data_IF_501777885022
#
_entry.id   IF_501777885022
#
_cell.length_a   1.000
_cell.length_b   1.000
_cell.length_c   1.000
_cell.angle_alpha   90.00
_cell.angle_beta   90.00
_cell.angle_gamma   90.00
#
_symmetry.space_group_name_H-M   'P 1'
#
loop_
_entity.id
_entity.type
_entity.pdbx_description
1 polymer ?
#
# COMPACT_ATOMS: atom_id res chain seq x y z
N UNK A 1 -19.52 -4.68 -2.71
CA UNK A 1 -18.07 -5.44 -2.20
C UNK A 1 -17.12 -4.36 -2.85
N UNK A 2 -16.47 -4.40 -0.83
CA UNK A 2 -15.51 -3.48 -0.69
C UNK A 2 -14.09 -3.84 -0.58
N UNK A 3 -13.22 -3.92 -1.22
CA UNK A 3 -11.54 -4.83 -1.24
C UNK A 3 -11.42 -3.68 -0.07
N UNK A 4 -10.70 -4.93 0.98
CA UNK A 4 -9.62 -4.32 1.68
C UNK A 4 -8.45 -3.99 1.03
N UNK A 5 -7.63 -2.97 1.61
CA UNK A 5 -6.24 -2.04 1.47
C UNK A 5 -5.60 -3.01 1.07
N UNK A 6 -5.13 -4.03 1.58
CA UNK A 6 -4.17 -5.18 1.19
C UNK A 6 -4.56 -5.65 -0.02
N UNK A 7 -5.97 -5.99 -0.47
CA UNK A 7 -6.31 -6.86 -1.85
C UNK A 7 -5.87 -5.45 -3.09
N UNK A 8 -6.63 -4.09 -2.64
CA UNK A 8 -6.10 -3.19 -3.78
C UNK A 8 -4.90 -2.96 -3.67
N UNK A 9 -3.84 -3.54 -3.04
CA UNK A 9 -2.22 -3.27 -2.99
C UNK A 9 -1.62 -4.49 -3.70
N UNK A 10 -2.33 -5.84 -3.27
CA UNK A 10 -1.98 -6.97 -4.51
C UNK A 10 -2.20 -6.57 -5.85
N UNK A 11 -3.21 -6.06 -5.87
CA UNK A 11 -4.15 -5.37 -7.64
C UNK A 11 -3.08 -4.58 -7.89
N UNK A 12 -2.74 -3.54 -7.34
CA UNK A 12 -1.88 -2.30 -7.83
C UNK A 12 0.03 -3.43 -7.99
N UNK A 13 0.52 -4.11 -7.23
CA UNK A 13 1.57 -4.43 -7.55
C UNK A 13 1.77 -5.50 -8.29
N UNK A 14 0.51 -6.33 -9.08
CA UNK A 14 0.69 -7.17 -9.80
C UNK A 14 0.47 -6.69 -11.57
N UNK A 15 -0.33 -5.10 -11.77
CA UNK A 15 0.17 -3.86 -12.34
C UNK A 15 1.43 -3.70 -12.42
N UNK A 16 2.16 -3.45 -11.34
CA UNK A 16 3.29 -2.98 -11.87
C UNK A 16 4.57 -3.70 -11.95
N UNK A 17 4.31 -5.51 -11.89
CA UNK A 17 4.94 -6.60 -12.30
C UNK A 17 4.61 -6.58 -13.62
N UNK A 18 3.75 -6.43 -14.22
CA UNK A 18 3.34 -6.43 -15.74
C UNK A 18 3.99 -5.33 -16.71
N UNK A 19 3.66 -4.14 -15.93
CA UNK A 19 4.85 -2.91 -16.27
C UNK A 19 6.57 -3.46 -16.51
N UNK A 20 6.97 -4.02 -15.01
CA UNK A 20 8.12 -4.32 -14.85
C UNK A 20 8.77 -5.19 -15.77
N UNK A 21 8.03 -5.78 -16.44
CA UNK A 21 8.44 -7.20 -16.85
C UNK A 21 8.42 -6.87 -18.68
N UNK A 22 8.11 -5.58 -18.66
CA UNK A 22 7.73 -4.58 -20.31
C UNK A 22 6.99 -5.38 -20.84
N UNK A 23 5.82 -5.77 -20.19
CA UNK A 23 4.36 -6.43 -20.80
C UNK A 23 3.28 -5.22 -20.86
N UNK A 24 3.45 -4.40 -20.31
CA UNK A 24 2.38 -3.44 -20.47
C UNK A 24 3.45 -1.67 -20.20
N UNK A 25 2.88 -1.07 -21.13
CA UNK A 25 3.86 0.51 -21.12
C UNK A 25 3.15 1.25 -19.65
N UNK A 26 4.14 1.99 -19.52
CA UNK A 26 4.01 3.08 -17.98
C UNK A 26 2.75 3.72 -18.07
N UNK A 27 2.07 4.36 -19.15
CA UNK A 27 0.82 4.77 -19.19
C UNK A 27 -0.12 3.81 -19.14
N UNK A 28 -0.10 2.89 -19.11
CA UNK A 28 -0.81 1.76 -19.30
C UNK A 28 -1.00 1.18 -17.60
N UNK A 29 -0.27 1.29 -16.55
CA UNK A 29 -0.06 0.91 -15.67
C UNK A 29 -0.24 1.88 -14.80
N UNK A 30 -0.47 3.35 -15.04
CA UNK A 30 -1.09 4.47 -14.83
C UNK A 30 -2.26 4.46 -15.13
N UNK A 31 -3.01 4.18 -15.70
CA UNK A 31 -4.25 4.01 -16.05
C UNK A 31 -5.15 3.30 -15.45
N UNK A 32 -4.65 1.41 -15.26
CA UNK A 32 -5.20 0.24 -14.92
C UNK A 32 -5.36 0.64 -13.42
N UNK A 33 -4.12 1.67 -12.68
CA UNK A 33 -3.92 1.69 -11.01
C UNK A 33 -5.01 2.26 -10.50
N UNK A 34 -5.62 3.50 -12.08
CA UNK A 34 -6.51 4.75 -11.19
C UNK A 34 -7.50 4.46 -10.53
N UNK A 35 -8.25 3.26 -10.61
CA UNK A 35 -9.38 2.83 -9.77
C UNK A 35 -8.69 2.14 -8.14
N UNK A 36 -7.61 1.62 -8.08
CA UNK A 36 -6.81 1.08 -6.61
C UNK A 36 -6.67 2.42 -6.03
N UNK A 37 -5.72 3.23 -7.14
CA UNK A 37 -5.73 4.65 -6.13
C UNK A 37 -6.50 5.05 -5.38
N UNK A 38 -7.71 5.33 -6.19
CA UNK A 38 -9.27 6.02 -5.44
C UNK A 38 -9.38 5.10 -4.12
N UNK A 39 -9.38 4.01 -4.23
CA UNK A 39 -9.77 2.95 -2.85
C UNK A 39 -8.80 3.34 -1.84
N UNK A 40 -7.23 3.06 -2.64
CA UNK A 40 -6.49 2.96 -1.50
C UNK A 40 -6.37 4.56 -0.37
N UNK A 41 -6.54 5.82 -1.24
CA UNK A 41 -6.25 6.90 -1.10
C UNK A 41 -7.73 6.52 0.26
N UNK A 42 -9.02 6.24 -0.50
CA UNK A 42 -9.88 6.35 0.86
C UNK A 42 -10.29 5.66 1.82
N UNK A 43 -9.45 4.27 1.50
CA UNK A 43 -9.39 3.40 2.59
C UNK A 43 -8.09 3.85 4.02
N UNK A 44 -7.23 4.41 3.32
CA UNK A 44 -5.71 4.86 4.48
C UNK A 44 -6.57 6.20 4.86
N UNK A 45 -7.34 7.19 4.36
CA UNK A 45 -7.74 8.67 5.25
C UNK A 45 -8.76 7.55 6.22
N UNK A 46 -9.44 6.51 5.89
CA UNK A 46 -10.14 5.77 7.65
C UNK A 46 -9.35 5.23 7.98
N UNK A 47 -8.63 4.68 7.96
CA UNK A 47 -7.48 4.41 8.70
C UNK A 47 -6.67 5.10 9.80
N UNK A 48 -6.14 6.47 9.15
CA UNK A 48 -5.73 7.54 9.48
C UNK A 48 -6.59 7.91 10.74
N UNK A 49 -8.03 8.23 10.30
CA UNK A 49 -8.72 8.60 11.04
C UNK A 49 -9.70 7.81 12.07
N UNK A 50 -9.38 6.75 12.60
CA UNK A 50 -9.42 5.84 13.88
C UNK A 50 -9.50 6.37 15.28
N UNK A 51 -9.95 6.28 16.34
CA UNK A 51 -9.85 6.93 17.35
C UNK A 51 -8.82 5.83 17.93
N UNK A 52 -8.18 6.70 19.21
CA UNK A 52 -6.90 6.51 19.90
C UNK A 52 -7.17 4.47 20.24
N UNK A 53 -6.19 3.73 19.59
CA UNK A 53 -6.83 2.05 20.20
C UNK A 53 -6.52 2.31 21.46
N UNK A 54 -7.10 0.99 22.32
CA UNK A 54 -6.62 0.55 23.47
C UNK A 54 -5.17 -0.21 23.51
N UNK A 55 -4.55 0.13 25.02
CA UNK A 55 -2.75 -0.07 24.81
C UNK A 55 -2.71 -1.14 24.61
N UNK A 56 -3.70 -2.14 24.59
CA UNK A 56 -3.35 -4.03 24.22
C UNK A 56 -2.75 -4.13 22.65
N UNK A 57 -3.77 -3.19 22.31
CA UNK A 57 -3.81 -3.00 20.63
C UNK A 57 -3.15 -2.02 20.00
N UNK A 58 -2.56 -1.41 20.74
CA UNK A 58 -1.68 -0.66 20.25
C UNK A 58 -0.60 -0.76 19.59
N UNK A 59 0.30 -1.67 19.68
CA UNK A 59 1.72 -1.89 18.62
C UNK A 59 0.55 -2.49 17.73
N UNK A 60 -0.18 -3.01 17.38
CA UNK A 60 -0.57 -3.68 16.14
C UNK A 60 -1.29 -2.83 15.57
N UNK A 61 -2.10 -1.52 16.26
CA UNK A 61 -2.87 -0.42 15.21
C UNK A 61 -1.52 0.19 14.34
N UNK A 62 -0.37 0.70 15.15
CA UNK A 62 0.76 1.26 14.56
C UNK A 62 1.19 0.24 13.42
N UNK A 63 1.06 -0.96 13.44
CA UNK A 63 1.78 -1.75 12.44
C UNK A 63 0.54 -1.28 11.01
N UNK A 64 -0.74 -1.61 11.59
CA UNK A 64 -2.11 -1.27 10.26
C UNK A 64 -1.58 0.04 9.36
N UNK A 65 -1.25 1.38 10.81
CA UNK A 65 -0.86 2.62 9.96
C UNK A 65 -0.02 2.39 9.57
N UNK A 66 0.79 1.41 9.64
CA UNK A 66 2.25 2.05 8.97
C UNK A 66 2.28 1.38 7.28
N UNK A 67 1.51 0.26 7.59
CA UNK A 67 1.45 -0.63 6.21
C UNK A 67 0.42 0.10 5.37
N UNK A 68 -0.56 0.73 6.15
CA UNK A 68 -1.22 2.22 5.31
C UNK A 68 -1.02 3.08 4.32
N UNK A 69 0.04 3.42 4.97
CA UNK A 69 1.04 4.79 4.52
C UNK A 69 2.04 4.07 3.52
N UNK A 70 2.55 2.65 3.92
CA UNK A 70 3.46 2.28 2.54
C UNK A 70 2.65 2.11 1.30
N UNK A 71 2.01 1.53 1.79
CA UNK A 71 0.33 1.26 0.52
C UNK A 71 -0.13 2.65 0.01
N UNK A 72 -0.09 3.52 0.59
CA UNK A 72 -0.67 5.12 0.02
C UNK A 72 0.48 6.09 -0.72
N UNK A 73 1.56 5.41 -0.28
CA UNK A 73 2.57 5.73 -1.39
C UNK A 73 2.73 5.25 -2.34
N UNK A 74 2.63 4.01 -3.30
CA UNK A 74 2.17 3.15 -4.55
C UNK A 74 1.53 4.23 -5.00
N UNK A 75 0.23 5.08 -4.61
CA UNK A 75 -0.60 6.13 -5.36
C UNK A 75 -0.01 7.15 -6.06
N UNK A 76 1.36 7.80 -4.81
CA UNK A 76 2.16 8.94 -5.41
C UNK A 76 2.94 8.60 -6.50
N UNK A 77 3.74 7.51 -6.56
CA UNK A 77 4.69 7.07 -7.34
C UNK A 77 3.72 6.61 -8.91
N UNK A 78 2.57 6.29 -8.94
CA UNK A 78 1.45 5.92 -10.14
C UNK A 78 0.58 6.71 -10.53
N UNK A 79 0.50 8.05 -9.70
CA UNK A 79 -0.62 8.60 -9.75
C UNK A 79 -0.64 9.87 -10.51
N UNK A 80 -2.11 9.64 -11.49
CA UNK A 80 -1.87 10.55 -12.72
C UNK A 80 -1.44 11.69 -12.33
N UNK A 81 -1.83 12.66 -11.40
CA UNK A 81 -2.17 13.77 -10.71
C UNK A 81 -0.40 14.02 -10.56
N UNK A 82 0.50 13.08 -10.34
CA UNK A 82 1.75 13.06 -9.36
C UNK A 82 3.11 12.34 -10.55
N UNK A 83 2.65 12.35 -11.97
CA UNK A 83 3.33 11.32 -13.22
C UNK A 83 5.04 12.25 -13.06
N UNK A 84 4.72 13.79 -12.84
CA UNK A 84 5.60 14.62 -13.40
C UNK A 84 6.10 15.20 -12.44
N UNK A 85 6.33 14.56 -10.69
CA UNK A 85 6.89 14.94 -9.36
C UNK A 85 8.41 14.19 -9.68
N UNK A 86 8.46 12.91 -10.14
CA UNK A 86 10.31 12.19 -10.25
C UNK A 86 10.14 11.59 -11.22
N UNK A 87 11.63 11.40 -11.46
CA UNK A 87 11.65 11.20 -12.92
C UNK A 87 11.28 9.47 -12.97
N UNK A 88 11.01 8.92 -14.10
CA UNK A 88 10.72 7.41 -14.43
C UNK A 88 11.43 6.79 -13.34
N UNK A 89 13.10 7.05 -13.64
CA UNK A 89 13.83 5.78 -12.54
C UNK A 89 14.23 6.03 -11.26
N UNK A 90 13.29 7.45 -10.66
CA UNK A 90 13.39 7.78 -9.23
C UNK A 90 12.00 6.95 -8.97
N UNK A 91 10.76 6.86 -9.86
CA UNK A 91 9.14 6.13 -9.74
C UNK A 91 10.09 5.08 -9.30
N UNK A 92 10.53 4.09 -10.10
CA UNK A 92 11.47 2.81 -10.37
C UNK A 92 11.51 2.56 -8.94
N UNK A 93 12.53 3.01 -8.38
CA UNK A 93 13.40 3.24 -7.19
C UNK A 93 12.46 3.23 -5.90
N UNK A 94 11.74 4.23 -5.83
CA UNK A 94 11.14 4.28 -4.69
C UNK A 94 10.15 2.94 -4.85
N UNK A 95 9.24 2.51 -5.61
CA UNK A 95 8.83 1.72 -5.62
C UNK A 95 8.86 0.55 -5.12
N UNK A 96 10.61 0.07 -5.78
CA UNK A 96 10.63 -1.40 -5.56
C UNK A 96 11.13 -0.98 -3.39
N UNK A 97 12.01 0.03 -3.38
CA UNK A 97 12.06 0.05 -1.86
C UNK A 97 10.73 0.11 -1.23
N UNK A 98 9.56 0.62 -1.45
CA UNK A 98 8.41 0.49 -1.22
C UNK A 98 7.31 -1.00 -1.25
N UNK A 99 7.89 -1.94 -2.29
CA UNK A 99 7.63 -3.14 -1.75
C UNK A 99 8.42 -4.10 -1.49
N UNK A 100 9.92 -3.85 -0.77
CA UNK A 100 10.23 -4.55 0.14
C UNK A 100 9.72 -4.28 1.59
N UNK A 101 9.65 -2.60 2.02
CA UNK A 101 9.03 -2.38 3.07
C UNK A 101 7.50 -3.14 3.48
N UNK A 102 6.71 -2.92 2.09
CA UNK A 102 5.58 -3.63 2.55
C UNK A 102 5.25 -5.10 3.13
N UNK A 103 6.00 -5.86 2.68
CA UNK A 103 6.57 -7.66 2.76
C UNK A 103 6.82 -7.58 3.87
N UNK A 104 8.06 -6.96 3.98
CA UNK A 104 8.21 -6.83 5.90
C UNK A 104 7.19 -6.50 6.78
N UNK A 105 6.46 -5.77 6.35
CA UNK A 105 5.21 -4.58 7.17
C UNK A 105 4.16 -5.53 7.47
N UNK A 106 4.00 -6.62 6.06
CA UNK A 106 2.66 -7.47 5.96
C UNK A 106 3.28 -8.90 6.92
N UNK A 107 4.37 -9.25 7.24
CA UNK A 107 4.62 -10.17 7.99
C UNK A 107 4.41 -9.79 9.83
N UNK A 108 5.21 -8.71 9.50
CA UNK A 108 4.99 -8.17 11.02
C UNK A 108 3.92 -7.68 11.33
N UNK A 109 2.92 -7.71 10.70
CA UNK A 109 1.26 -6.86 11.43
C UNK A 109 0.61 -8.97 11.64
N UNK A 110 0.81 -9.72 10.58
CA UNK A 110 0.87 -11.26 11.06
C UNK A 110 1.03 -11.73 12.10
N UNK A 111 2.24 -11.66 12.53
CA UNK A 111 2.81 -11.50 13.64
C UNK A 111 2.08 -11.30 14.85
N UNK A 112 2.20 -9.99 14.91
CA UNK A 112 1.31 -9.32 15.96
C UNK A 112 0.09 -9.25 16.40
N UNK A 113 -0.68 -9.70 15.33
CA UNK A 113 -2.02 -10.51 14.90
C UNK A 113 -2.17 -11.54 15.93
N UNK A 114 -1.09 -12.47 15.90
CA UNK A 114 -1.36 -14.04 16.16
C UNK A 114 -0.89 -13.90 17.62
N UNK A 115 0.38 -12.59 18.06
CA UNK A 115 0.56 -12.41 19.49
C UNK A 115 -1.04 -11.91 20.42
N UNK A 116 -1.76 -11.19 19.71
CA UNK A 116 -2.72 -10.76 20.16
C UNK A 116 -3.88 -11.22 20.55
N UNK A 117 -3.86 -12.36 19.09
CA UNK A 117 -5.29 -13.47 19.78
C UNK A 117 -4.26 -14.52 20.31
N UNK A 118 -3.54 -14.77 20.99
CA UNK A 118 -2.74 -15.77 21.70
C UNK A 118 -2.78 -15.50 23.35
N UNK A 119 -3.29 -14.09 23.95
CA UNK A 119 -3.39 -13.53 25.02
C UNK A 119 -5.18 -13.16 25.41
N UNK A 120 -5.72 -13.47 24.06
CA UNK A 120 -7.32 -13.69 24.75
C UNK A 120 -7.46 -15.06 25.07
#
# INVERSE_FOLDING_TARGET
MGYSLIDCANQFIAQYREYSNDTISENQLVDNVQMFNRQITSLYFKITDLPSTPLKCNSWSESIQQIAATIHDFTLFYGQKTMDTWSQENRNHLMKASLKRYQQEIELVKQKETELLSEI
#
